data_IF_086579519322
#
_entry.id   IF_086579519322
#
_cell.length_a   1.000
_cell.length_b   1.000
_cell.length_c   1.000
_cell.angle_alpha   90.00
_cell.angle_beta   90.00
_cell.angle_gamma   90.00
#
_symmetry.space_group_name_H-M   'P 1'
#
loop_
_entity.id
_entity.type
_entity.pdbx_description
1 polymer ?
#
# COMPACT_ATOMS: atom_id res chain seq x y z
N UNK A 1 39.91 -3.67 34.57
CA UNK A 1 38.31 -4.85 35.11
C UNK A 1 37.72 -3.22 33.84
N UNK A 2 37.37 -3.84 32.84
CA UNK A 2 36.14 -3.62 31.76
C UNK A 2 34.88 -3.89 32.51
N UNK A 3 34.55 -2.39 32.27
CA UNK A 3 33.08 -1.82 33.45
C UNK A 3 32.10 -2.63 32.29
N UNK A 4 30.59 -2.70 33.16
CA UNK A 4 30.05 -3.37 32.49
C UNK A 4 29.03 -2.28 31.63
N UNK A 5 29.63 -0.96 31.94
CA UNK A 5 29.15 0.52 31.37
C UNK A 5 29.87 0.56 29.95
N UNK A 6 31.20 -0.29 29.65
CA UNK A 6 31.85 -0.27 28.29
C UNK A 6 31.40 -1.29 27.60
N UNK A 7 31.13 -2.28 28.27
CA UNK A 7 30.83 -3.69 27.43
C UNK A 7 29.36 -3.23 26.43
N UNK A 8 28.36 -2.50 27.20
CA UNK A 8 26.85 -2.55 26.70
C UNK A 8 27.23 -1.32 25.79
N UNK A 9 27.88 -0.15 25.92
CA UNK A 9 28.26 0.83 24.42
C UNK A 9 28.94 0.08 22.93
N UNK A 10 29.69 -1.00 23.68
CA UNK A 10 30.62 -1.94 22.49
C UNK A 10 29.19 -2.81 21.84
N UNK A 11 27.61 -3.21 22.27
CA UNK A 11 27.05 -3.75 21.89
C UNK A 11 26.31 -3.22 20.21
N UNK A 12 26.31 -1.82 20.80
CA UNK A 12 25.23 -1.21 20.31
C UNK A 12 24.95 -0.98 18.21
N UNK A 13 26.82 -1.42 17.61
CA UNK A 13 26.98 -1.02 16.78
C UNK A 13 27.04 -2.15 15.48
N UNK A 14 26.77 -3.46 16.33
CA UNK A 14 26.93 -4.62 15.46
C UNK A 14 25.28 -5.61 15.13
N UNK A 15 24.26 -4.53 15.62
CA UNK A 15 22.99 -5.42 14.70
C UNK A 15 22.80 -4.78 12.70
N UNK A 16 23.16 -6.30 12.36
CA UNK A 16 22.45 -6.41 10.93
C UNK A 16 21.76 -5.30 11.19
N UNK A 17 21.10 -4.33 10.00
CA UNK A 17 20.01 -3.21 9.71
C UNK A 17 18.94 -4.07 9.07
N UNK A 18 18.05 -4.38 9.96
CA UNK A 18 16.71 -5.24 9.54
C UNK A 18 16.41 -4.93 8.08
N UNK A 19 16.67 -5.91 7.37
CA UNK A 19 16.19 -5.73 5.78
C UNK A 19 14.92 -5.42 5.97
N UNK A 20 14.55 -3.63 4.96
CA UNK A 20 13.66 -3.23 5.24
C UNK A 20 12.38 -3.86 4.43
N UNK A 21 11.17 -4.50 4.44
CA UNK A 21 10.61 -5.16 3.99
C UNK A 21 9.59 -4.77 2.84
N UNK A 22 9.64 -5.26 1.71
CA UNK A 22 9.67 -4.85 0.33
C UNK A 22 8.05 -4.37 -0.06
N UNK A 23 7.97 -2.89 -0.16
CA UNK A 23 6.42 -2.57 -0.41
C UNK A 23 6.00 -3.35 -1.75
N UNK A 24 4.52 -3.68 -1.14
CA UNK A 24 3.75 -4.21 -1.95
C UNK A 24 2.26 -3.86 -2.47
N UNK A 25 2.39 -3.68 -3.98
CA UNK A 25 1.28 -2.99 -4.67
C UNK A 25 0.35 -3.92 -5.31
N UNK A 26 -0.79 -3.74 -5.25
CA UNK A 26 -2.35 -4.07 -5.60
C UNK A 26 -2.59 -3.56 -6.97
N UNK A 27 -3.12 -4.54 -7.95
CA UNK A 27 -3.44 -4.02 -9.46
C UNK A 27 -4.91 -4.33 -9.14
N UNK A 28 -5.92 -3.36 -8.80
CA UNK A 28 -7.39 -3.31 -8.72
C UNK A 28 -8.06 -4.52 -9.25
N UNK A 29 -7.94 -4.18 -10.73
CA UNK A 29 -8.53 -5.36 -11.85
C UNK A 29 -8.45 -6.93 -11.40
N UNK A 30 -7.83 -7.35 -10.02
CA UNK A 30 -7.54 -8.17 -9.53
C UNK A 30 -8.91 -8.60 -8.81
N UNK A 31 -9.74 -7.44 -8.18
CA UNK A 31 -10.93 -7.83 -7.79
C UNK A 31 -12.15 -6.74 -8.40
N UNK A 32 -11.78 -6.67 -9.79
CA UNK A 32 -12.65 -6.04 -10.23
C UNK A 32 -14.38 -6.76 -9.75
N UNK A 33 -14.49 -7.59 -10.16
CA UNK A 33 -16.02 -8.49 -9.78
C UNK A 33 -16.68 -7.58 -8.33
N UNK A 34 -15.40 -7.41 -7.01
CA UNK A 34 -15.64 -6.74 -5.88
C UNK A 34 -16.23 -5.49 -6.09
N UNK A 35 -15.02 -5.09 -6.65
CA UNK A 35 -15.73 -3.28 -7.11
C UNK A 35 -16.89 -3.10 -8.06
N UNK A 36 -17.29 -3.89 -8.66
CA UNK A 36 -18.29 -3.91 -9.36
C UNK A 36 -19.89 -4.13 -8.54
N UNK A 37 -19.43 -4.84 -7.44
CA UNK A 37 -20.61 -5.28 -6.62
C UNK A 37 -20.45 -4.21 -5.36
N UNK A 38 -19.52 -4.11 -4.55
CA UNK A 38 -19.86 -2.72 -3.75
C UNK A 38 -18.20 -2.39 -3.68
N UNK A 39 -17.75 -0.98 -4.56
CA UNK A 39 -16.76 -0.08 -4.62
C UNK A 39 -16.19 -0.06 -3.43
N UNK A 40 -17.11 0.69 -2.28
CA UNK A 40 -15.72 1.56 -1.05
C UNK A 40 -15.79 0.36 -0.62
N UNK A 41 -16.72 -0.78 -0.34
CA UNK A 41 -16.39 -1.60 0.52
C UNK A 41 -15.29 -2.76 0.21
N UNK A 42 -14.90 -2.57 -1.10
CA UNK A 42 -13.73 -3.06 -1.51
C UNK A 42 -12.52 -2.65 -1.42
N UNK A 43 -12.49 -1.31 -1.55
CA UNK A 43 -11.26 -0.54 -1.60
C UNK A 43 -10.70 -0.31 0.42
N UNK A 44 -12.07 -0.57 1.05
CA UNK A 44 -11.72 -0.79 2.47
C UNK A 44 -11.24 -2.06 2.75
N UNK A 45 -11.56 -3.19 2.35
CA UNK A 45 -11.07 -4.10 2.23
C UNK A 45 -9.73 -4.91 1.77
N UNK A 46 -9.24 -4.06 0.34
CA UNK A 46 -7.65 -3.85 0.25
C UNK A 46 -6.71 -3.40 1.36
N UNK A 47 -7.05 -2.22 2.27
CA UNK A 47 -6.37 -1.75 3.42
C UNK A 47 -6.69 -2.64 4.17
N UNK A 48 -7.28 -3.34 5.03
CA UNK A 48 -7.70 -4.45 5.65
C UNK A 48 -6.76 -5.40 5.31
N UNK A 49 -6.53 -6.14 4.58
CA UNK A 49 -5.82 -7.33 3.71
C UNK A 49 -4.02 -6.63 3.97
N UNK A 50 -3.62 -5.29 4.38
CA UNK A 50 -2.34 -4.84 4.57
C UNK A 50 -1.86 -4.30 3.44
N UNK A 51 -2.54 -4.13 2.23
CA UNK A 51 -1.87 -2.97 0.97
C UNK A 51 -2.18 -1.66 1.55
N UNK A 52 -1.24 -0.79 0.63
CA UNK A 52 -1.06 0.46 0.86
C UNK A 52 -0.95 0.98 -0.27
N UNK A 53 -0.30 0.46 -1.20
CA UNK A 53 -0.07 0.78 -2.80
C UNK A 53 -1.10 0.62 -4.04
N UNK A 54 -1.65 1.21 -4.82
CA UNK A 54 -2.52 0.39 -5.70
C UNK A 54 -2.22 0.95 -7.06
N UNK A 55 -2.19 0.05 -8.10
CA UNK A 55 -2.53 0.24 -9.54
C UNK A 55 -4.14 0.43 -9.86
N UNK A 56 -4.10 1.42 -9.60
CA UNK A 56 -5.80 1.82 -10.36
C UNK A 56 -6.62 2.06 -11.86
N UNK A 57 -7.33 1.61 -12.15
CA UNK A 57 -8.14 1.66 -13.68
C UNK A 57 -9.18 2.65 -13.30
N UNK A 58 -10.04 2.98 -14.60
CA UNK A 58 -11.01 3.85 -14.90
C UNK A 58 -12.04 3.13 -14.20
N UNK A 59 -13.21 3.89 -13.68
CA UNK A 59 -14.26 3.13 -12.98
C UNK A 59 -15.47 4.39 -13.50
N UNK A 60 -16.27 4.09 -14.46
CA UNK A 60 -17.30 5.01 -15.31
C UNK A 60 -17.94 5.60 -14.40
N UNK A 61 -18.69 4.90 -12.93
CA UNK A 61 -19.56 5.67 -11.72
C UNK A 61 -18.74 6.52 -10.58
N UNK A 62 -17.65 6.81 -10.95
CA UNK A 62 -17.19 7.30 -9.95
C UNK A 62 -15.77 8.45 -10.62
N UNK A 63 -15.97 9.40 -10.49
CA UNK A 63 -14.96 10.94 -11.04
C UNK A 63 -13.51 10.41 -10.10
N UNK A 64 -12.70 10.61 -11.47
CA UNK A 64 -11.06 10.71 -10.39
C UNK A 64 -10.83 11.25 -9.03
N UNK A 65 -11.74 12.60 -8.60
CA UNK A 65 -11.72 13.40 -7.67
C UNK A 65 -12.24 12.33 -6.71
N UNK A 66 -13.78 11.77 -6.57
CA UNK A 66 -14.50 10.94 -5.97
C UNK A 66 -13.78 9.66 -5.55
N UNK A 67 -12.87 9.15 -6.37
CA UNK A 67 -11.87 7.82 -6.29
C UNK A 67 -10.88 8.24 -5.54
N UNK A 68 -10.38 9.20 -5.64
CA UNK A 68 -9.17 9.37 -5.08
C UNK A 68 -9.28 10.07 -3.64
N UNK A 69 -10.46 10.70 -3.31
CA UNK A 69 -10.92 11.06 -1.76
C UNK A 69 -10.81 9.49 -1.24
N UNK A 70 -12.02 8.67 -1.52
CA UNK A 70 -12.21 7.18 -1.47
C UNK A 70 -10.44 6.65 -0.91
N UNK A 71 -9.96 6.47 -1.77
CA UNK A 71 -8.12 6.20 -1.51
C UNK A 71 -7.45 6.44 -0.26
N UNK A 72 -7.48 8.11 -0.59
CA UNK A 72 -6.80 9.17 0.71
C UNK A 72 -7.90 8.52 1.85
N UNK A 73 -9.03 8.82 1.85
CA UNK A 73 -9.77 8.30 3.67
C UNK A 73 -9.58 6.71 3.88
N UNK A 74 -9.33 5.87 3.15
CA UNK A 74 -8.56 4.17 3.46
C UNK A 74 -6.86 4.04 3.76
N UNK A 75 -6.65 5.23 3.78
CA UNK A 75 -4.79 5.44 3.84
C UNK A 75 -4.16 4.54 2.98
N UNK A 76 -4.87 4.62 1.28
CA UNK A 76 -4.04 4.07 0.25
C UNK A 76 -3.98 5.24 -0.70
N UNK A 77 -2.78 4.70 -1.65
CA UNK A 77 -2.10 5.29 -2.57
C UNK A 77 -2.50 5.27 -4.19
N UNK A 78 -2.98 5.53 -4.97
CA UNK A 78 -2.74 5.14 -6.26
C UNK A 78 -1.30 5.74 -6.98
N UNK A 79 -0.66 4.43 -6.92
CA UNK A 79 1.05 4.38 -7.51
C UNK A 79 1.22 4.49 -9.08
N UNK A 80 0.17 3.67 -10.06
CA UNK A 80 0.02 3.58 -11.27
C UNK A 80 -0.97 3.79 -11.70
N UNK A 81 -1.43 3.59 -13.23
CA UNK A 81 -2.83 3.58 -13.50
C UNK A 81 -2.98 2.34 -14.90
N UNK A 82 -3.66 1.79 -15.07
CA UNK A 82 -3.82 0.90 -16.24
C UNK A 82 -4.69 1.61 -16.85
N UNK A 83 -4.58 1.95 -18.31
CA UNK A 83 -5.44 2.43 -19.13
C UNK A 83 -4.94 1.81 -20.26
N UNK A 84 -5.90 1.25 -21.05
CA UNK A 84 -6.17 0.36 -22.86
C UNK A 84 -4.98 1.25 -23.83
N UNK A 85 -4.46 0.16 -24.29
CA UNK A 85 -3.78 1.14 -25.78
C UNK A 85 -5.16 1.42 -26.89
N UNK A 86 -5.11 2.72 -26.90
CA UNK A 86 -6.10 3.34 -28.24
C UNK A 86 -4.80 3.40 -29.48
N UNK A 87 -5.33 2.56 -30.31
CA UNK A 87 -4.90 2.23 -31.54
C UNK A 87 -5.15 3.53 -32.91
#
# INVERSE_FOLDING_TARGET
MISRRTLLAGLAAALPAAAAKPSIGLQTYSLRYDLQKDFPGTIARMRQMGFRELEVSNWPDHSAREYRKLLDDNGLRAVSMMTPYES
#
